data_IF_276853550800
#
_entry.id   IF_276853550800
#
_cell.length_a   1.000
_cell.length_b   1.000
_cell.length_c   1.000
_cell.angle_alpha   90.00
_cell.angle_beta   90.00
_cell.angle_gamma   90.00
#
_symmetry.space_group_name_H-M   'P 1'
#
loop_
_entity.id
_entity.type
_entity.pdbx_description
1 polymer ?
#
# COMPACT_ATOMS: atom_id res chain seq x y z
N UNK A 1 6.75 19.69 -26.27
CA UNK A 1 6.39 19.21 -24.74
C UNK A 1 6.08 17.76 -24.76
N UNK A 2 7.08 16.74 -24.11
CA UNK A 2 6.79 16.01 -24.17
C UNK A 2 5.79 15.33 -21.86
N UNK A 3 4.92 14.53 -22.10
CA UNK A 3 4.48 14.08 -20.86
C UNK A 3 4.99 12.69 -20.71
N UNK A 4 5.93 12.64 -19.41
CA UNK A 4 5.99 11.31 -19.49
C UNK A 4 5.33 11.51 -17.83
N UNK A 5 4.62 10.30 -17.79
CA UNK A 5 4.34 10.01 -16.14
C UNK A 5 5.51 9.47 -15.42
N UNK A 6 5.32 9.28 -14.20
CA UNK A 6 6.45 9.88 -13.10
C UNK A 6 6.78 8.79 -13.04
N UNK A 7 6.93 7.56 -13.97
CA UNK A 7 7.48 5.99 -14.10
C UNK A 7 7.59 5.92 -15.45
N UNK A 8 8.14 5.20 -16.04
CA UNK A 8 8.44 4.08 -17.32
C UNK A 8 8.76 2.50 -16.91
N UNK A 9 9.49 2.17 -18.30
CA UNK A 9 10.26 0.95 -18.62
C UNK A 9 11.32 0.58 -17.77
N UNK A 10 11.65 1.37 -16.70
CA UNK A 10 13.11 2.07 -15.39
C UNK A 10 12.58 1.42 -14.54
N UNK A 11 11.22 1.44 -14.25
CA UNK A 11 10.80 1.30 -13.06
C UNK A 11 10.34 -0.19 -13.06
N UNK A 12 11.21 -1.01 -12.02
CA UNK A 12 10.52 -2.08 -11.25
C UNK A 12 9.60 -2.71 -10.70
N UNK A 13 9.46 -3.45 -10.29
CA UNK A 13 7.92 -3.56 -9.69
C UNK A 13 8.27 -3.31 -8.15
N UNK A 14 9.48 -3.30 -7.18
CA UNK A 14 10.14 -2.91 -6.03
C UNK A 14 9.98 -1.42 -6.08
N UNK A 15 10.54 -0.89 -7.11
CA UNK A 15 10.00 0.90 -7.13
C UNK A 15 9.04 1.45 -7.53
N UNK A 16 8.04 0.90 -7.98
CA UNK A 16 6.61 1.50 -8.37
C UNK A 16 5.76 1.66 -6.72
N UNK A 17 4.70 2.07 -7.35
CA UNK A 17 3.55 2.40 -6.62
C UNK A 17 2.82 1.02 -5.61
N UNK A 18 3.10 0.86 -4.43
CA UNK A 18 2.84 -0.31 -3.72
C UNK A 18 1.34 -0.06 -2.92
N UNK A 19 0.95 -1.37 -3.14
CA UNK A 19 0.15 -2.10 -1.85
C UNK A 19 0.14 -2.65 -0.40
N UNK A 20 0.64 -2.79 0.80
CA UNK A 20 0.24 -3.34 1.40
C UNK A 20 -1.28 -4.26 1.29
N UNK A 21 -0.93 -5.41 1.28
CA UNK A 21 -2.22 -6.15 1.32
C UNK A 21 -1.96 -7.43 2.18
N UNK A 22 -2.95 -8.05 2.72
CA UNK A 22 -2.98 -9.58 3.90
C UNK A 22 -3.84 -9.95 3.02
N UNK A 23 -3.13 -11.35 3.28
CA UNK A 23 -3.87 -12.89 3.64
C UNK A 23 -4.54 -13.01 4.63
N UNK A 24 -5.26 -14.03 5.01
CA UNK A 24 -5.89 -14.71 6.38
C UNK A 24 -5.64 -16.09 6.27
N UNK A 25 -5.85 -16.63 7.41
CA UNK A 25 -5.42 -18.23 7.91
C UNK A 25 -6.28 -18.40 9.13
N UNK A 26 -7.18 -19.26 9.53
CA UNK A 26 -7.85 -19.22 10.88
C UNK A 26 -7.19 -20.58 11.14
N UNK A 27 -6.52 -20.75 12.25
CA UNK A 27 -6.38 -22.02 13.29
C UNK A 27 -6.70 -22.19 14.59
N UNK A 28 -7.17 -23.60 14.99
CA UNK A 28 -7.92 -23.74 15.93
C UNK A 28 -6.82 -24.19 16.77
N UNK A 29 -6.37 -24.07 18.02
CA UNK A 29 -5.52 -24.93 18.97
C UNK A 29 -5.93 -25.29 20.79
N UNK A 30 -5.93 -25.34 21.28
CA UNK A 30 -4.10 -26.11 21.31
C UNK A 30 -3.38 -26.77 20.23
N UNK A 31 -2.50 -26.75 19.28
CA UNK A 31 -1.88 -27.33 18.33
C UNK A 31 -0.87 -26.76 17.77
N UNK A 32 0.35 -28.05 17.41
CA UNK A 32 1.42 -27.46 16.72
C UNK A 32 0.97 -27.21 15.33
N UNK A 33 1.28 -25.80 14.59
CA UNK A 33 0.74 -25.51 13.23
C UNK A 33 2.44 -25.60 12.67
N UNK A 34 2.68 -26.50 11.31
CA UNK A 34 4.20 -26.32 10.72
C UNK A 34 3.38 -26.51 8.85
N UNK A 35 2.97 -24.93 8.36
CA UNK A 35 2.43 -24.96 7.00
C UNK A 35 2.39 -23.48 6.13
N UNK A 36 2.59 -23.71 4.86
CA UNK A 36 2.44 -22.63 4.31
C UNK A 36 1.04 -21.56 4.29
N UNK A 37 1.89 -20.31 4.79
CA UNK A 37 0.94 -19.49 4.74
C UNK A 37 0.38 -19.13 3.20
N UNK A 38 -1.27 -18.72 2.54
CA UNK A 38 -1.04 -18.07 1.49
C UNK A 38 -0.58 -16.96 1.08
N UNK A 39 -0.03 -16.37 -0.12
CA UNK A 39 0.46 -15.06 -0.70
C UNK A 39 -0.58 -14.35 -0.67
N UNK A 40 -0.60 -13.34 -0.10
CA UNK A 40 -1.07 -11.65 -0.70
C UNK A 40 -2.24 -11.65 -1.87
N UNK A 41 -2.67 -11.69 -2.12
CA UNK A 41 -3.01 -11.68 -3.52
C UNK A 41 -3.30 -9.80 -4.03
N UNK A 42 -2.84 -9.57 -5.06
CA UNK A 42 -2.67 -8.60 -5.88
C UNK A 42 -4.07 -7.56 -5.99
N UNK A 43 -4.16 -6.42 -5.53
CA UNK A 43 -5.11 -5.77 -5.76
C UNK A 43 -5.54 -5.25 -7.14
N UNK A 44 -6.42 -5.07 -7.57
CA UNK A 44 -7.03 -4.90 -8.96
C UNK A 44 -6.31 -3.25 -9.43
N UNK A 45 -5.79 -3.31 -10.69
CA UNK A 45 -5.44 -1.77 -11.02
C UNK A 45 -6.43 -0.66 -10.91
N UNK A 46 -5.96 0.08 -10.60
CA UNK A 46 -6.88 1.58 -10.60
C UNK A 46 -7.69 1.68 -12.09
N UNK A 47 -6.81 1.79 -13.35
CA UNK A 47 -7.41 1.62 -14.68
C UNK A 47 -8.28 0.03 -15.39
N UNK A 48 -7.95 -0.80 -14.37
CA UNK A 48 -8.04 -2.06 -14.33
C UNK A 48 -6.91 -3.15 -15.18
N UNK A 49 -7.51 -4.43 -15.36
CA UNK A 49 -5.95 -5.05 -15.88
C UNK A 49 -5.83 -4.99 -17.34
N UNK A 50 -7.16 -4.25 -18.37
CA UNK A 50 -6.76 -3.83 -19.46
C UNK A 50 -5.48 -2.53 -19.73
N UNK A 51 -5.02 -1.84 -18.44
CA UNK A 51 -4.19 -1.01 -18.51
C UNK A 51 -2.35 -1.95 -18.21
N UNK A 52 -2.62 -2.93 -18.42
CA UNK A 52 -1.32 -3.72 -18.47
C UNK A 52 -0.82 -4.65 -19.92
N UNK A 53 -0.04 -4.28 -20.31
CA UNK A 53 0.91 -5.09 -21.06
C UNK A 53 1.03 -6.75 -20.21
N UNK A 54 0.73 -8.09 -21.36
CA UNK A 54 1.22 -9.06 -20.73
C UNK A 54 2.48 -9.46 -20.02
N UNK A 55 3.73 -8.64 -20.38
CA UNK A 55 4.62 -8.18 -19.59
C UNK A 55 4.63 -7.80 -18.48
N UNK A 56 4.07 -6.68 -18.08
CA UNK A 56 3.65 -6.05 -17.25
C UNK A 56 2.93 -6.78 -15.75
N UNK A 57 1.55 -7.37 -16.42
CA UNK A 57 1.11 -8.13 -15.88
C UNK A 57 2.10 -9.33 -15.09
N UNK A 58 2.70 -9.39 -15.82
CA UNK A 58 3.39 -11.03 -15.69
C UNK A 58 4.58 -10.29 -13.87
N UNK A 59 4.85 -9.55 -14.21
CA UNK A 59 6.08 -8.60 -13.48
C UNK A 59 5.31 -8.48 -12.16
N UNK A 60 3.80 -7.78 -12.30
CA UNK A 60 3.36 -7.14 -11.06
C UNK A 60 2.86 -8.61 -10.10
N UNK A 61 2.23 -9.89 -11.29
CA UNK A 61 1.54 -10.56 -10.17
C UNK A 61 2.76 -11.35 -9.76
N UNK A 62 3.69 -11.35 -10.16
CA UNK A 62 4.79 -12.57 -9.60
C UNK A 62 6.20 -12.24 -8.63
N UNK A 63 5.47 -10.64 -8.55
CA UNK A 63 6.40 -10.04 -7.42
C UNK A 63 5.55 -9.62 -6.19
N UNK A 64 6.24 -9.96 -5.11
CA UNK A 64 5.82 -9.89 -3.74
C UNK A 64 7.11 -9.47 -2.70
N UNK A 65 6.87 -9.01 -1.67
CA UNK A 65 7.68 -8.57 -0.62
C UNK A 65 6.94 -9.08 0.94
N UNK A 66 7.64 -9.74 1.45
CA UNK A 66 6.85 -9.80 2.91
C UNK A 66 7.19 -8.30 3.65
N UNK A 67 6.21 -8.41 4.48
CA UNK A 67 6.10 -7.31 5.63
C UNK A 67 6.41 -7.47 6.96
N UNK A 68 5.07 -8.21 7.40
CA UNK A 68 4.80 -8.79 8.70
C UNK A 68 4.24 -9.50 9.08
N UNK A 69 4.20 -10.91 9.95
CA UNK A 69 2.93 -11.72 9.96
C UNK A 69 2.47 -11.55 11.88
N UNK A 70 1.15 -11.33 11.52
CA UNK A 70 0.17 -10.94 12.95
C UNK A 70 -0.46 -12.31 13.20
N UNK A 71 -0.43 -12.82 14.32
CA UNK A 71 -1.49 -13.58 14.83
C UNK A 71 -1.93 -12.83 16.05
N UNK A 72 -3.48 -13.21 16.29
CA UNK A 72 -4.78 -12.65 17.26
C UNK A 72 -5.57 -13.37 17.20
N UNK A 73 -5.88 -13.59 18.43
CA UNK A 73 -7.95 -14.24 18.81
C UNK A 73 -8.52 -14.29 17.77
N UNK A 74 -9.06 -14.76 17.09
CA UNK A 74 -10.44 -14.35 15.60
C UNK A 74 -11.26 -14.31 16.64
N UNK A 75 -11.99 -12.92 15.96
CA UNK A 75 -12.97 -12.41 16.68
C UNK A 75 -14.30 -13.04 16.22
N UNK A 76 -15.26 -13.54 17.42
CA UNK A 76 -16.45 -13.64 16.91
C UNK A 76 -17.07 -12.78 16.02
N UNK A 77 -17.66 -13.31 14.86
CA UNK A 77 -18.84 -11.90 14.35
C UNK A 77 -17.96 -10.61 14.36
N UNK A 78 -16.73 -10.88 13.16
CA UNK A 78 -16.11 -9.37 13.92
C UNK A 78 -16.52 -7.96 13.35
N UNK A 79 -16.31 -6.92 14.05
CA UNK A 79 -16.61 -6.10 13.95
C UNK A 79 -16.23 -5.17 12.51
N UNK A 80 -17.07 -4.48 11.41
CA UNK A 80 -15.73 -4.23 10.33
C UNK A 80 -16.19 -3.01 10.23
N UNK A 81 -15.59 -2.23 9.69
CA UNK A 81 -15.48 -0.65 9.13
C UNK A 81 -16.87 -0.85 8.24
N UNK A 82 -17.68 0.05 8.52
CA UNK A 82 -18.72 -0.05 7.23
C UNK A 82 -18.43 0.95 6.10
N UNK A 83 -17.49 0.44 5.21
CA UNK A 83 -17.13 1.58 3.93
C UNK A 83 -17.67 0.72 3.10
N UNK A 84 -18.57 0.70 1.88
CA UNK A 84 -18.72 0.41 0.91
C UNK A 84 -17.82 0.47 -0.32
N UNK A 85 -16.61 1.11 -0.33
CA UNK A 85 -15.40 0.99 -0.84
C UNK A 85 -14.45 0.58 -0.56
N UNK A 86 -13.53 -0.22 -1.25
CA UNK A 86 -12.27 -0.26 -0.18
C UNK A 86 -10.98 0.94 -0.45
N UNK A 87 -11.60 1.49 -1.53
CA UNK A 87 -10.90 3.31 -1.62
C UNK A 87 -11.34 3.93 -0.61
N UNK A 88 -12.50 3.88 -0.23
CA UNK A 88 -12.73 5.17 1.12
C UNK A 88 -12.04 4.77 1.88
N UNK A 89 -11.29 4.06 2.04
CA UNK A 89 -10.28 3.83 3.48
C UNK A 89 -8.93 4.25 3.49
N UNK A 90 -8.98 4.59 1.89
CA UNK A 90 -7.48 5.41 1.30
C UNK A 90 -8.03 6.50 0.98
N UNK A 91 -9.10 7.10 0.39
CA UNK A 91 -9.38 8.12 -0.16
C UNK A 91 -10.89 9.19 0.39
N UNK A 92 -10.51 8.47 1.68
CA UNK A 92 -12.11 9.46 2.74
C UNK A 92 -11.34 11.35 2.22
N UNK A 93 -10.97 11.55 1.65
CA UNK A 93 -10.30 12.75 1.03
C UNK A 93 -11.95 13.94 0.46
N UNK A 94 -12.16 15.19 1.06
CA UNK A 94 -13.13 15.50 0.83
C UNK A 94 -13.30 16.58 -1.03
N UNK A 95 -12.20 15.89 -1.30
CA UNK A 95 -11.77 16.04 -2.72
C UNK A 95 -11.56 15.23 -3.62
N UNK A 96 -11.70 14.48 -3.45
CA UNK A 96 -11.73 12.68 -4.88
C UNK A 96 -12.73 12.85 -5.69
N UNK A 97 -11.92 13.30 -6.75
CA UNK A 97 -13.07 12.85 -8.28
C UNK A 97 -13.66 11.71 -8.43
N UNK A 98 -13.08 10.55 -7.58
CA UNK A 98 -13.58 9.28 -7.41
C UNK A 98 -15.34 9.25 -7.42
N UNK A 99 -16.28 8.71 -8.34
CA UNK A 99 -17.42 8.13 -8.15
C UNK A 99 -17.73 7.34 -6.93
N UNK A 100 -18.43 7.39 -6.16
CA UNK A 100 -19.29 7.07 -5.36
C UNK A 100 -18.22 7.24 -3.56
N UNK A 101 -17.49 7.87 -3.54
CA UNK A 101 -17.05 8.62 -2.92
C UNK A 101 -17.39 9.74 -2.27
N UNK A 102 -17.45 9.17 -0.95
CA UNK A 102 -18.40 10.58 -0.24
C UNK A 102 -17.40 11.80 0.12
N UNK A 103 -17.63 12.96 0.08
CA UNK A 103 -17.00 13.63 0.41
C UNK A 103 -16.49 14.38 1.56
N UNK A 104 -17.32 13.22 2.88
CA UNK A 104 -17.58 13.74 4.25
C UNK A 104 -17.88 12.37 4.97
N UNK A 105 -17.04 11.84 5.62
CA UNK A 105 -17.87 10.80 6.47
C UNK A 105 -19.36 10.70 6.87
N UNK A 106 -20.23 9.70 6.60
CA UNK A 106 -21.78 9.66 7.63
C UNK A 106 -21.21 10.00 8.71
N UNK A 107 -22.25 10.48 9.71
CA UNK A 107 -22.44 10.24 10.85
C UNK A 107 -22.26 8.66 11.33
N UNK A 108 -21.31 8.75 12.10
CA UNK A 108 -21.51 7.24 12.73
C UNK A 108 -22.51 7.12 13.60
N UNK A 109 -22.81 5.88 13.28
CA UNK A 109 -23.96 5.19 13.69
C UNK A 109 -23.66 4.72 14.72
N UNK A 110 -24.29 4.94 15.72
CA UNK A 110 -23.60 4.50 17.62
C UNK A 110 -23.45 3.10 17.41
N UNK A 111 -21.97 2.47 17.76
CA UNK A 111 -21.10 1.44 17.59
C UNK A 111 -21.17 0.77 18.87
N UNK A 112 -22.13 -0.38 18.75
CA UNK A 112 -22.01 -1.10 20.27
C UNK A 112 -20.88 -2.09 19.58
N UNK A 113 -20.15 -1.67 20.99
CA UNK A 113 -18.95 -2.45 21.55
C UNK A 113 -19.28 -3.89 21.79
N UNK A 114 -19.48 -4.96 20.72
CA UNK A 114 -20.17 -6.50 21.15
C UNK A 114 -18.61 -6.83 21.99
N UNK A 115 -18.55 -7.71 23.08
CA UNK A 115 -17.49 -8.57 23.60
C UNK A 115 -16.77 -9.47 22.31
N UNK A 116 -15.72 -9.81 22.24
CA UNK A 116 -15.00 -10.83 21.52
C UNK A 116 -15.29 -10.28 19.88
N UNK A 117 -15.97 -8.98 19.51
CA UNK A 117 -15.59 -9.10 17.96
C UNK A 117 -14.93 -7.99 17.51
N UNK A 118 -14.22 -7.68 18.61
CA UNK A 118 -13.31 -6.49 18.24
C UNK A 118 -11.77 -7.40 18.62
N UNK A 119 -10.33 -7.02 17.97
CA UNK A 119 -9.31 -7.32 18.04
C UNK A 119 -8.46 -6.44 19.32
N UNK A 120 -8.30 -7.03 20.40
CA UNK A 120 -7.36 -6.62 21.24
C UNK A 120 -6.24 -5.97 20.75
N UNK A 121 -5.92 -4.98 20.72
CA UNK A 121 -3.99 -5.16 20.56
C UNK A 121 -3.02 -5.52 21.39
N UNK A 122 -3.60 -6.00 22.44
CA UNK A 122 -2.56 -6.22 23.50
C UNK A 122 -2.18 -8.09 23.75
N UNK A 123 -2.96 -8.76 22.57
CA UNK A 123 -3.51 -10.34 22.04
C UNK A 123 -2.68 -10.27 20.87
N UNK A 124 -2.11 -9.26 20.28
CA UNK A 124 -1.32 -9.51 18.94
C UNK A 124 -0.01 -9.59 18.81
N UNK A 125 0.11 -10.87 18.37
CA UNK A 125 1.68 -11.41 18.54
C UNK A 125 2.41 -11.36 16.86
N UNK A 126 3.75 -11.07 17.15
CA UNK A 126 3.91 -10.56 15.92
C UNK A 126 4.94 -12.35 15.73
N UNK A 127 4.96 -12.81 14.50
CA UNK A 127 5.36 -13.90 14.25
C UNK A 127 6.28 -13.90 13.00
N UNK A 128 6.58 -12.88 12.66
CA UNK A 128 7.37 -12.74 11.08
C UNK A 128 8.71 -13.46 11.24
N UNK A 129 8.91 -13.68 12.52
CA UNK A 129 10.58 -14.27 12.44
C UNK A 129 10.07 -16.43 12.79
N UNK A 130 8.96 -16.53 12.72
CA UNK A 130 8.36 -18.12 12.61
C UNK A 130 8.17 -18.13 11.10
N UNK A 131 8.18 -17.43 10.70
CA UNK A 131 7.46 -17.18 8.89
C UNK A 131 9.00 -17.10 8.80
N UNK A 132 9.70 -18.61 7.15
CA UNK A 132 10.65 -18.40 6.88
C UNK A 132 10.54 -18.20 5.13
N UNK A 133 11.46 -18.12 4.65
CA UNK A 133 11.79 -17.26 3.24
C UNK A 133 10.29 -18.29 1.94
N UNK A 134 10.50 -19.59 2.53
CA UNK A 134 9.22 -20.32 1.50
C UNK A 134 7.53 -19.91 1.93
N UNK A 135 7.48 -19.25 2.70
CA UNK A 135 6.37 -18.96 3.69
C UNK A 135 5.69 -19.52 4.56
N UNK A 136 6.46 -20.65 5.06
CA UNK A 136 6.02 -21.75 5.68
C UNK A 136 6.06 -21.24 7.50
N UNK A 137 5.06 -21.49 7.95
CA UNK A 137 4.99 -21.16 9.54
C UNK A 137 5.10 -22.10 9.79
N UNK A 138 6.19 -21.95 10.95
CA UNK A 138 6.21 -22.95 12.19
C UNK A 138 5.57 -21.96 13.81
N UNK A 139 4.38 -22.31 13.82
CA UNK A 139 4.00 -22.17 15.17
C UNK A 139 3.04 -22.95 16.06
N UNK A 140 3.37 -22.99 17.59
CA UNK A 140 2.39 -23.39 18.78
C UNK A 140 1.49 -22.94 19.03
N UNK A 141 0.46 -23.42 18.01
CA UNK A 141 -1.00 -22.55 18.56
C UNK A 141 -1.84 -22.13 19.62
N UNK A 142 -1.58 -21.24 20.83
CA UNK A 142 -2.41 -21.28 21.90
C UNK A 142 -3.84 -21.65 21.80
N UNK A 143 -4.45 -22.46 23.05
CA UNK A 143 -6.08 -22.49 23.15
C UNK A 143 -6.51 -21.51 22.59
N UNK A 144 -7.93 -22.08 21.64
CA UNK A 144 -9.11 -21.13 21.12
C UNK A 144 -8.63 -20.59 19.23
N UNK A 145 -9.44 -20.02 18.51
CA UNK A 145 -9.00 -19.52 17.67
C UNK A 145 -7.94 -19.27 17.11
N UNK A 146 -7.28 -18.71 16.56
CA UNK A 146 -6.77 -17.46 15.81
C UNK A 146 -6.66 -17.32 14.41
N UNK A 147 -6.52 -15.79 13.82
CA UNK A 147 -6.40 -15.30 12.91
C UNK A 147 -5.13 -14.97 12.71
N UNK A 148 -4.37 -15.90 11.64
CA UNK A 148 -2.71 -15.37 11.40
C UNK A 148 -3.29 -14.74 10.28
N UNK A 149 -2.52 -13.10 10.18
CA UNK A 149 -3.05 -12.47 8.85
C UNK A 149 -1.20 -12.23 8.14
N UNK A 150 -0.64 -12.39 7.35
CA UNK A 150 0.28 -12.36 6.81
C UNK A 150 0.47 -11.03 5.47
N UNK A 151 1.25 -9.95 6.02
CA UNK A 151 1.31 -8.82 5.54
C UNK A 151 2.54 -8.52 4.43
N UNK A 152 2.00 -8.24 3.10
CA UNK A 152 3.20 -8.17 2.10
C UNK A 152 2.99 -6.83 1.16
N UNK A 153 3.53 -6.55 0.69
CA UNK A 153 3.47 -5.78 -0.81
C UNK A 153 3.70 -6.33 -1.61
N UNK A 154 2.46 -5.76 -2.84
CA UNK A 154 2.18 -5.83 -4.17
C UNK A 154 2.63 -4.08 -4.86
N UNK A 155 3.09 -4.65 -6.08
CA UNK A 155 2.81 -2.86 -7.18
C UNK A 155 1.50 -3.25 -7.42
N UNK A 156 1.33 -2.16 -7.66
CA UNK A 156 -0.64 -1.81 -7.29
C UNK A 156 -1.19 -1.94 -8.91
N UNK A 157 -0.19 -1.89 -9.89
CA UNK A 157 -0.04 -1.54 -11.23
C UNK A 157 -0.52 -0.50 -11.89
N UNK A 158 -0.17 0.77 -11.09
CA UNK A 158 -0.49 1.78 -11.88
C UNK A 158 0.83 2.11 -12.70
N UNK A 159 0.42 2.29 -14.37
CA UNK A 159 1.63 2.81 -15.33
C UNK A 159 1.10 3.80 -16.12
N UNK A 160 2.49 4.11 -16.43
CA UNK A 160 2.59 5.32 -17.10
C UNK A 160 1.57 6.14 -18.44
N UNK A 161 0.69 6.94 -18.30
CA UNK A 161 -0.59 7.45 -18.74
C UNK A 161 -0.56 8.62 -19.16
N UNK A 162 -0.57 9.43 -20.66
CA UNK A 162 -0.51 8.62 -21.90
C UNK A 162 0.51 8.29 -22.11
N UNK A 163 1.64 7.06 -21.93
CA UNK A 163 2.54 6.51 -22.61
C UNK A 163 2.77 5.77 -23.78
N UNK A 164 3.17 5.96 -25.21
CA UNK A 164 3.42 4.58 -26.40
C UNK A 164 4.74 3.56 -25.67
N UNK A 165 4.44 2.85 -26.23
CA UNK A 165 5.38 1.88 -26.50
C UNK A 165 6.67 2.69 -27.46
N UNK A 166 7.72 2.33 -26.72
CA UNK A 166 8.31 1.47 -25.53
C UNK A 166 8.58 2.20 -23.81
N UNK A 167 7.34 3.56 -24.17
CA UNK A 167 8.05 4.19 -23.05
C UNK A 167 6.95 3.96 -22.10
N UNK A 168 5.72 2.73 -21.80
CA UNK A 168 5.27 2.50 -20.90
C UNK A 168 5.44 1.55 -20.36
N UNK A 169 5.36 1.68 -18.77
CA UNK A 169 6.02 0.81 -17.72
C UNK A 169 5.18 1.66 -16.35
N UNK A 170 5.79 1.31 -15.56
CA UNK A 170 5.49 0.98 -13.51
C UNK A 170 5.85 2.53 -13.71
N UNK A 171 4.21 3.18 -12.52
CA UNK A 171 4.57 4.62 -11.86
C UNK A 171 5.62 4.14 -10.57
N UNK A 172 6.67 5.12 -10.88
CA UNK A 172 7.42 5.07 -9.44
C UNK A 172 6.67 4.86 -8.17
N UNK A 173 6.99 4.80 -7.27
CA UNK A 173 7.03 4.84 -5.70
C UNK A 173 7.03 6.77 -5.27
N UNK A 174 5.88 7.04 -4.99
CA UNK A 174 5.75 8.56 -4.71
C UNK A 174 6.45 8.76 -3.14
N UNK A 175 6.70 8.18 -2.38
CA UNK A 175 6.99 8.03 -1.10
C UNK A 175 8.26 8.03 -0.81
N UNK A 176 8.98 7.31 -2.03
CA UNK A 176 10.42 7.34 -1.72
C UNK A 176 11.58 7.87 -2.94
N UNK A 177 11.97 8.71 -1.99
CA UNK A 177 13.17 9.68 -2.96
C UNK A 177 14.03 8.65 -3.83
N UNK A 178 14.88 7.07 -3.62
CA UNK A 178 15.51 6.68 -4.09
C UNK A 178 14.48 6.35 -5.81
N UNK A 179 13.52 6.08 -5.69
CA UNK A 179 12.41 5.43 -6.75
C UNK A 179 12.38 6.60 -7.54
N UNK A 180 12.01 7.78 -7.28
CA UNK A 180 11.49 9.12 -7.79
C UNK A 180 13.10 9.19 -8.63
N UNK A 181 14.15 9.13 -7.32
CA UNK A 181 15.75 9.81 -7.83
C UNK A 181 15.85 9.30 -9.89
N UNK A 182 15.43 7.77 -9.28
CA UNK A 182 15.62 6.66 -10.28
C UNK A 182 14.65 6.97 -11.66
N UNK A 183 13.94 7.28 -11.67
CA UNK A 183 13.13 8.11 -12.89
C UNK A 183 13.29 9.43 -13.05
N UNK A 184 13.59 10.14 -12.48
CA UNK A 184 14.51 11.19 -13.01
C UNK A 184 15.42 11.36 -13.54
N UNK A 185 16.43 10.58 -12.85
CA UNK A 185 18.05 10.60 -13.67
C UNK A 185 17.80 9.59 -15.36
N UNK A 186 16.53 8.48 -15.25
CA UNK A 186 16.15 7.87 -16.46
C UNK A 186 15.72 8.60 -17.46
N UNK A 187 14.87 9.35 -17.21
CA UNK A 187 13.94 10.51 -17.87
C UNK A 187 14.43 11.48 -18.29
N UNK A 188 14.57 12.83 -17.27
CA UNK A 188 14.47 14.31 -16.58
C UNK A 188 16.11 14.43 -17.11
N UNK A 189 16.60 13.45 -16.38
CA UNK A 189 18.48 13.89 -16.20
C UNK A 189 18.98 13.84 -17.67
N UNK A 190 18.55 12.85 -18.50
CA UNK A 190 18.46 12.66 -19.49
C UNK A 190 17.79 13.71 -20.87
N UNK A 191 17.54 14.26 -20.57
CA UNK A 191 16.77 15.27 -21.44
C UNK A 191 17.29 16.57 -21.46
N UNK A 192 17.59 16.94 -19.93
CA UNK A 192 18.19 17.85 -19.70
C UNK A 192 20.03 17.72 -20.04
N UNK A 193 20.76 16.63 -19.92
CA UNK A 193 22.02 16.60 -20.59
C UNK A 193 21.76 16.79 -22.11
N UNK A 194 21.04 16.20 -22.94
CA UNK A 194 20.34 16.51 -24.15
C UNK A 194 20.55 17.63 -24.59
N UNK A 195 19.85 18.19 -23.62
CA UNK A 195 19.24 20.22 -24.17
C UNK A 195 20.09 20.76 -23.72
N UNK A 196 21.56 20.67 -22.91
CA UNK A 196 21.96 21.45 -22.06
C UNK A 196 22.66 22.55 -23.62
N UNK A 197 22.62 23.80 -23.36
CA UNK A 197 23.21 24.54 -24.60
C UNK A 197 24.99 24.61 -24.40
N UNK A 198 25.20 23.95 -25.67
CA UNK A 198 26.75 24.27 -25.46
C UNK A 198 27.51 25.87 -25.29
N UNK A 199 28.58 25.90 -24.58
CA UNK A 199 29.14 27.06 -24.47
C UNK A 199 29.02 28.48 -24.97
N UNK A 200 28.25 28.15 -25.94
CA UNK A 200 28.66 29.16 -27.17
C UNK A 200 26.47 29.30 -27.33
N UNK A 201 25.67 29.08 -26.73
CA UNK A 201 24.27 29.04 -27.17
C UNK A 201 23.89 30.26 -25.75
N UNK A 202 23.44 31.53 -25.98
CA UNK A 202 22.96 32.44 -25.86
C UNK A 202 21.46 31.74 -25.39
N UNK A 203 20.82 31.46 -24.72
CA UNK A 203 19.53 31.35 -24.25
C UNK A 203 18.65 30.28 -24.91
N UNK A 204 18.22 29.73 -23.92
CA UNK A 204 17.46 28.61 -24.75
C UNK A 204 17.94 27.26 -23.51
N UNK A 205 17.20 26.78 -22.46
CA UNK A 205 17.55 25.70 -22.11
C UNK A 205 16.06 25.14 -21.20
N UNK A 206 16.22 24.08 -20.20
CA UNK A 206 15.09 24.20 -19.42
C UNK A 206 15.25 24.95 -18.23
N UNK A 207 14.10 25.69 -18.23
CA UNK A 207 13.58 26.61 -17.47
C UNK A 207 12.61 25.83 -15.85
N UNK A 208 11.56 25.01 -16.69
CA UNK A 208 10.93 25.09 -15.71
C UNK A 208 10.45 23.22 -15.72
N UNK A 209 10.52 22.73 -14.66
CA UNK A 209 9.73 21.23 -14.27
C UNK A 209 8.35 21.40 -13.84
N UNK A 210 7.15 21.05 -14.65
CA UNK A 210 5.89 21.01 -13.97
C UNK A 210 6.02 20.07 -13.08
N UNK A 211 5.41 19.61 -12.44
CA UNK A 211 4.92 18.30 -11.56
C UNK A 211 3.18 18.79 -11.64
N UNK A 212 2.59 17.64 -11.77
CA UNK A 212 0.75 18.05 -11.88
C UNK A 212 0.63 16.59 -10.95
N UNK A 213 -0.76 16.44 -10.98
CA UNK A 213 -1.51 15.73 -10.22
C UNK A 213 -1.29 14.49 -9.77
N UNK A 214 -1.83 13.86 -9.05
CA UNK A 214 -1.37 12.08 -8.26
C UNK A 214 -2.80 11.91 -9.22
N UNK A 215 -2.90 11.22 -10.31
CA UNK A 215 -3.93 10.17 -10.84
C UNK A 215 -4.16 9.28 -11.23
N UNK A 216 -3.51 8.27 -11.05
CA UNK A 216 -2.70 6.68 -11.02
C UNK A 216 -3.15 5.97 -9.85
N UNK A 217 -4.40 6.51 -9.26
CA UNK A 217 -4.61 5.71 -8.38
C UNK A 217 -3.87 5.87 -6.91
N UNK A 218 -4.26 5.28 -5.62
CA UNK A 218 -3.54 4.50 -4.42
C UNK A 218 -2.68 4.68 -4.43
N UNK A 219 -1.46 4.99 -3.47
CA UNK A 219 -0.31 4.14 -2.80
C UNK A 219 -0.67 4.28 -1.35
N UNK A 220 -0.34 2.91 -0.90
CA UNK A 220 -0.66 2.87 0.83
C UNK A 220 0.37 2.53 1.36
N UNK A 221 1.59 2.07 0.74
CA UNK A 221 2.89 1.35 1.13
C UNK A 221 4.12 1.93 0.27
N UNK A 222 5.06 1.87 1.13
CA UNK A 222 6.31 2.18 0.98
C UNK A 222 7.35 1.65 1.86
N UNK A 223 9.19 1.37 0.88
CA UNK A 223 9.81 0.67 2.08
C UNK A 223 9.81 1.33 3.64
N UNK A 224 9.99 2.88 3.42
CA UNK A 224 10.13 3.79 4.69
C UNK A 224 8.65 4.64 5.50
N UNK A 225 7.76 3.65 4.78
CA UNK A 225 6.33 4.27 5.32
C UNK A 225 6.24 4.11 7.27
N UNK A 226 6.59 3.36 7.40
CA UNK A 226 6.51 2.37 8.94
C UNK A 226 7.15 3.80 9.76
N UNK A 227 8.63 3.88 9.54
CA UNK A 227 9.68 5.16 10.05
C UNK A 227 8.75 6.10 9.67
N UNK A 228 8.43 6.82 8.80
CA UNK A 228 7.77 8.16 8.36
C UNK A 228 6.87 8.28 9.21
N UNK A 229 5.68 7.37 9.15
CA UNK A 229 4.58 7.29 9.99
C UNK A 229 4.82 7.14 11.99
N UNK A 230 5.77 6.38 12.21
CA UNK A 230 6.52 6.52 13.41
C UNK A 230 6.83 7.67 13.66
N UNK A 231 7.45 8.40 13.26
CA UNK A 231 8.40 9.75 13.37
C UNK A 231 7.13 10.98 13.11
N UNK A 232 6.19 10.80 12.38
CA UNK A 232 5.23 11.84 12.37
C UNK A 232 3.62 11.56 13.14
N UNK A 233 3.44 10.58 13.85
CA UNK A 233 2.62 10.38 14.91
C UNK A 233 2.31 9.73 16.19
N UNK A 234 3.93 9.48 16.06
CA UNK A 234 4.44 9.20 17.53
C UNK A 234 3.86 7.99 18.04
N UNK A 235 3.53 6.85 17.64
CA UNK A 235 3.40 5.32 17.79
C UNK A 235 3.44 4.33 16.15
N UNK A 236 3.57 3.28 17.14
CA UNK A 236 3.77 2.59 15.65
C UNK A 236 2.62 1.91 15.39
N UNK A 237 2.69 1.23 13.55
CA UNK A 237 1.17 1.24 13.30
C UNK A 237 1.24 -0.66 13.51
N UNK A 238 1.88 -0.79 13.70
CA UNK A 238 1.69 -2.67 13.28
C UNK A 238 1.40 -2.86 13.94
N UNK A 239 0.37 -2.89 15.36
CA UNK A 239 -0.75 -3.17 16.05
C UNK A 239 -1.85 -3.05 15.38
N UNK A 240 -1.78 -1.86 14.28
CA UNK A 240 -3.18 -1.21 13.95
C UNK A 240 -3.07 -2.24 11.88
N UNK A 241 -2.16 -2.95 11.83
CA UNK A 241 -2.38 -3.30 10.72
C UNK A 241 -4.03 -4.11 9.90
N UNK A 242 -4.11 -4.90 11.42
CA UNK A 242 -5.69 -5.41 10.64
C UNK A 242 -6.68 -4.73 9.72
N UNK A 243 -6.68 -3.54 10.40
CA UNK A 243 -7.39 -2.28 9.94
C UNK A 243 -7.58 -2.03 8.41
N UNK A 244 -6.19 -2.65 8.27
CA UNK A 244 -5.89 -2.53 6.36
C UNK A 244 -7.26 -3.74 5.70
N UNK A 245 -7.53 -4.76 6.69
CA UNK A 245 -8.61 -5.49 6.37
C UNK A 245 -9.69 -5.23 6.89
N UNK A 246 -9.94 -3.87 7.48
CA UNK A 246 -11.42 -3.17 7.88
C UNK A 246 -11.73 -3.83 9.17
N UNK A 247 -10.82 -4.19 9.72
CA UNK A 247 -11.28 -4.80 10.87
C UNK A 247 -11.09 -3.83 12.05
N UNK A 248 -11.72 -4.34 13.48
CA UNK A 248 -11.85 -2.87 14.44
C UNK A 248 -10.94 -3.39 15.50
N UNK A 249 -9.89 -2.68 15.91
CA UNK A 249 -8.65 -2.93 16.90
C UNK A 249 -8.94 -2.13 17.95
N UNK A 250 -9.04 -2.41 19.05
CA UNK A 250 -9.48 -2.40 20.08
C UNK A 250 -10.58 -1.70 20.29
N UNK A 251 -11.29 -0.57 19.58
CA UNK A 251 -12.49 -0.17 19.59
C UNK A 251 -12.50 0.79 17.80
N UNK A 252 -13.78 1.23 17.67
CA UNK A 252 -14.27 1.98 16.31
C UNK A 252 -13.11 3.34 16.34
N UNK A 253 -13.40 4.01 17.51
CA UNK A 253 -12.69 5.30 17.38
C UNK A 253 -10.86 5.50 17.22
N UNK A 254 -10.58 4.26 18.14
CA UNK A 254 -9.19 4.52 17.88
C UNK A 254 -8.77 3.88 16.19
N UNK A 255 -9.67 2.77 15.93
CA UNK A 255 -9.46 2.23 14.37
C UNK A 255 -9.73 3.57 13.46
N UNK A 256 -10.72 4.19 13.58
CA UNK A 256 -11.02 5.27 12.50
C UNK A 256 -9.73 6.71 12.76
N UNK A 257 -9.08 6.54 14.32
CA UNK A 257 -7.92 7.19 14.50
C UNK A 257 -6.87 7.14 13.29
N UNK A 258 -6.74 5.75 13.72
CA UNK A 258 -5.35 5.22 12.87
C UNK A 258 -5.70 5.50 11.39
N UNK A 259 -6.95 4.90 10.83
CA UNK A 259 -7.07 5.24 9.50
C UNK A 259 -6.81 6.54 8.80
N UNK A 260 -7.13 7.67 9.75
CA UNK A 260 -7.00 8.93 9.42
C UNK A 260 -5.12 9.35 9.43
N UNK A 261 -4.76 8.77 10.73
CA UNK A 261 -3.08 9.38 10.60
C UNK A 261 -2.96 8.68 9.50
N UNK A 262 -3.09 7.59 9.15
CA UNK A 262 -2.51 6.79 7.95
C UNK A 262 -2.77 7.61 6.65
N UNK A 263 -3.89 8.41 6.09
CA UNK A 263 -4.00 9.30 5.14
C UNK A 263 -3.44 10.89 5.19
N UNK A 264 -3.23 10.81 6.62
CA UNK A 264 -2.36 12.01 6.85
C UNK A 264 -0.67 12.02 6.70
N UNK A 265 -0.34 11.02 6.95
CA UNK A 265 1.12 10.41 6.94
C UNK A 265 1.17 10.41 5.19
N UNK A 266 0.51 10.01 4.26
CA UNK A 266 0.73 10.12 2.89
C UNK A 266 0.60 11.32 2.22
N UNK A 267 -0.46 12.50 2.85
CA UNK A 267 -0.25 13.38 2.79
C UNK A 267 0.97 14.22 2.95
N UNK A 268 1.57 13.58 4.01
CA UNK A 268 2.62 14.96 4.48
C UNK A 268 3.99 13.92 3.42
N UNK A 269 4.02 13.28 3.10
CA UNK A 269 5.14 12.70 2.19
C UNK A 269 5.22 12.98 0.58
#
# INVERSE_FOLDING_TARGET
>A
PGWAGSGGPWVTPSRSMLHLVASDTILKGPSRFTGRLPLPEPKRPFFGERSLTPDLKKLRDEWYEDVITLAFPAPVNPAIIPLSEEKALFYRAPYTSQAGVLPYLPASVPYENISGSVIERKKIIDLTDKLDKNGILSWDVPSGNWSIMRFGTRNNGAVTRPAPMPGLGFECDKFDTTAFNAHYEAFNGKLIDISRPGKTRSGGGWTMIHIDSWEMGAQNWSPHFREEFMKRRGYDLWPYLPSYARLVVDRREITERFLWDLRKTSSEL
#
